data_IF_505216418077
#
_entry.id   IF_505216418077
#
_cell.length_a   1.000
_cell.length_b   1.000
_cell.length_c   1.000
_cell.angle_alpha   90.00
_cell.angle_beta   90.00
_cell.angle_gamma   90.00
#
_symmetry.space_group_name_H-M   'P 1'
#
loop_
_entity.id
_entity.type
_entity.pdbx_description
1 polymer ?
#
# COMPACT_ATOMS: atom_id res chain seq x y z
N UNK A 1 18.80 26.34 -53.74
CA UNK A 1 18.15 26.33 -52.78
C UNK A 1 17.17 25.16 -52.06
N UNK A 2 17.71 24.62 -51.42
CA UNK A 2 17.16 23.42 -50.48
C UNK A 2 17.80 22.25 -49.62
N UNK A 3 18.74 22.98 -48.73
CA UNK A 3 19.46 21.97 -47.80
C UNK A 3 19.06 22.73 -46.91
N UNK A 4 18.72 23.91 -46.27
CA UNK A 4 18.06 24.71 -45.06
C UNK A 4 16.83 24.21 -44.26
N UNK A 5 16.60 23.66 -45.03
CA UNK A 5 15.03 23.22 -44.49
C UNK A 5 15.39 21.44 -43.50
N UNK A 6 16.26 20.76 -44.19
CA UNK A 6 16.45 19.62 -43.81
C UNK A 6 17.36 19.74 -42.22
N UNK A 7 18.12 20.27 -41.58
CA UNK A 7 18.71 20.74 -40.86
C UNK A 7 17.72 21.43 -39.63
N UNK A 8 16.86 22.26 -40.02
CA UNK A 8 15.85 22.58 -39.43
C UNK A 8 14.83 21.27 -38.58
N UNK A 9 14.43 20.50 -39.77
CA UNK A 9 13.57 19.36 -39.19
C UNK A 9 14.49 18.42 -38.39
N UNK A 10 15.67 18.45 -38.63
CA UNK A 10 16.71 17.07 -37.55
C UNK A 10 17.18 17.98 -36.12
N UNK A 11 16.97 19.23 -36.49
CA UNK A 11 17.36 20.06 -35.08
C UNK A 11 15.82 20.33 -34.37
N UNK A 12 14.51 20.09 -34.53
CA UNK A 12 13.06 20.00 -34.31
C UNK A 12 13.32 17.91 -33.61
N UNK A 13 13.35 17.09 -34.23
CA UNK A 13 13.32 16.04 -33.90
C UNK A 13 14.43 15.36 -33.08
N UNK A 14 15.77 16.26 -33.13
CA UNK A 14 16.51 15.91 -32.18
C UNK A 14 15.80 16.61 -30.34
N UNK A 15 15.76 17.52 -31.02
CA UNK A 15 15.05 18.45 -29.56
C UNK A 15 13.57 17.33 -28.99
N UNK A 16 12.68 16.88 -29.88
CA UNK A 16 11.82 16.22 -29.80
C UNK A 16 12.44 14.72 -29.07
N UNK A 17 13.39 14.07 -29.50
CA UNK A 17 14.10 13.15 -28.66
C UNK A 17 14.91 13.20 -27.52
N UNK A 18 15.41 14.04 -27.57
CA UNK A 18 15.39 15.63 -25.82
C UNK A 18 14.18 15.50 -24.81
N UNK A 19 13.28 15.59 -25.36
CA UNK A 19 12.33 16.21 -24.78
C UNK A 19 11.49 14.70 -24.56
N UNK A 20 11.71 13.95 -25.11
CA UNK A 20 10.69 12.52 -24.80
C UNK A 20 11.87 11.71 -24.12
N UNK A 21 13.20 11.97 -24.12
CA UNK A 21 13.83 11.10 -22.85
C UNK A 21 13.91 11.96 -21.50
N UNK A 22 13.23 12.91 -21.49
CA UNK A 22 13.37 13.59 -20.10
C UNK A 22 12.54 12.58 -18.93
N UNK A 23 12.81 12.16 -17.92
CA UNK A 23 12.31 11.45 -17.08
C UNK A 23 11.90 10.13 -17.37
N UNK A 24 12.31 9.18 -18.45
CA UNK A 24 12.03 7.84 -18.36
C UNK A 24 12.20 7.19 -17.80
N UNK A 25 13.65 7.20 -16.74
CA UNK A 25 13.45 6.46 -15.93
C UNK A 25 12.78 6.36 -14.68
N UNK A 26 12.14 7.81 -14.05
CA UNK A 26 11.62 7.92 -12.80
C UNK A 26 9.88 7.66 -13.40
N UNK A 27 9.62 7.55 -14.89
CA UNK A 27 8.38 7.07 -15.21
C UNK A 27 8.30 5.59 -14.88
N UNK A 28 9.57 4.84 -15.08
CA UNK A 28 9.71 3.42 -15.34
C UNK A 28 9.38 3.27 -13.59
N UNK A 29 10.35 3.64 -12.62
CA UNK A 29 10.08 3.89 -11.12
C UNK A 29 8.84 3.67 -10.36
N UNK A 30 8.55 4.72 -11.21
CA UNK A 30 6.32 5.10 -10.95
C UNK A 30 5.63 4.03 -11.54
N UNK A 31 6.09 3.38 -12.31
CA UNK A 31 5.46 2.36 -13.21
C UNK A 31 5.51 1.32 -12.12
N UNK A 32 6.54 1.11 -11.61
CA UNK A 32 6.88 -0.53 -10.80
C UNK A 32 6.47 -0.54 -9.75
N UNK A 33 6.29 0.83 -8.95
CA UNK A 33 6.10 1.00 -7.66
C UNK A 33 4.27 1.18 -7.83
N UNK A 34 3.68 1.29 -8.72
CA UNK A 34 2.12 1.42 -9.21
C UNK A 34 2.05 -0.46 -9.28
N UNK A 35 2.74 -1.20 -10.21
CA UNK A 35 2.29 -2.71 -9.98
C UNK A 35 2.64 -3.13 -8.91
N UNK A 36 3.54 -2.77 -7.73
CA UNK A 36 3.68 -3.45 -6.74
C UNK A 36 2.63 -3.20 -5.64
N UNK A 37 2.24 -1.90 -5.73
CA UNK A 37 1.02 -1.24 -4.72
C UNK A 37 -0.29 -1.79 -5.52
N UNK A 38 -0.02 -2.46 -6.45
CA UNK A 38 -1.65 -3.51 -6.92
C UNK A 38 -1.83 -4.60 -6.61
N UNK A 39 -0.92 -4.94 -6.19
CA UNK A 39 -0.75 -6.43 -5.51
C UNK A 39 -0.73 -6.29 -4.01
N UNK A 40 -0.67 -4.96 -3.54
CA UNK A 40 -1.11 -5.02 -1.92
C UNK A 40 -2.82 -5.76 -1.77
N UNK A 41 -2.53 -6.69 -1.02
CA UNK A 41 -3.73 -7.27 -0.26
C UNK A 41 -3.62 -6.82 1.48
N UNK A 42 -5.08 -7.58 1.69
CA UNK A 42 -5.79 -7.08 2.75
C UNK A 42 -4.80 -8.04 4.24
N UNK A 43 -3.73 -8.87 3.85
CA UNK A 43 -3.30 -9.85 4.87
C UNK A 43 -1.98 -9.36 4.60
N UNK A 44 -1.38 -8.74 3.76
CA UNK A 44 -0.21 -8.00 3.41
C UNK A 44 0.62 -7.42 4.91
N UNK A 45 1.68 -7.50 5.02
CA UNK A 45 2.76 -7.02 6.06
C UNK A 45 2.51 -5.36 6.55
N UNK A 46 2.13 -4.90 7.66
CA UNK A 46 2.28 -3.43 7.89
C UNK A 46 3.46 -2.90 7.58
N UNK A 47 5.17 -3.61 7.60
CA UNK A 47 6.35 -3.10 7.23
C UNK A 47 6.27 -2.82 5.50
N UNK A 48 5.27 -3.58 4.99
CA UNK A 48 5.15 -3.62 3.74
C UNK A 48 4.21 -2.25 3.08
N UNK A 49 3.31 -2.15 3.98
CA UNK A 49 2.41 -0.74 3.51
C UNK A 49 3.83 0.50 3.67
N UNK A 50 4.27 0.38 4.91
CA UNK A 50 5.43 1.66 5.49
C UNK A 50 6.39 1.72 4.02
N UNK A 51 6.84 0.67 3.56
CA UNK A 51 7.71 0.62 2.59
C UNK A 51 7.87 1.31 1.08
N UNK A 52 6.20 1.24 1.08
CA UNK A 52 6.04 1.07 -0.11
C UNK A 52 5.62 2.84 0.48
N UNK A 53 5.32 3.50 0.64
CA UNK A 53 5.05 5.03 1.60
C UNK A 53 6.27 5.54 1.36
N UNK A 54 7.42 5.03 2.08
CA UNK A 54 8.68 5.71 2.27
C UNK A 54 9.30 6.08 0.97
N UNK A 55 8.67 5.06 0.24
CA UNK A 55 9.06 5.26 -1.57
C UNK A 55 9.26 6.02 -2.10
N UNK A 56 7.19 6.07 -2.08
CA UNK A 56 6.60 7.20 -2.48
C UNK A 56 6.99 8.29 -2.18
N UNK A 57 6.96 8.74 -0.91
CA UNK A 57 7.67 9.86 -0.32
C UNK A 57 8.82 10.51 -0.47
N UNK A 58 10.10 9.32 -0.69
CA UNK A 58 11.22 9.57 -1.66
C UNK A 58 11.24 9.87 -2.86
N UNK A 59 10.24 9.67 -3.47
CA UNK A 59 10.02 9.56 -4.94
C UNK A 59 9.57 11.08 -5.23
N UNK A 60 8.35 11.19 -4.80
CA UNK A 60 8.25 12.94 -4.20
C UNK A 60 9.00 13.55 -4.11
N UNK A 61 9.82 14.09 -3.27
CA UNK A 61 10.60 14.64 -2.85
C UNK A 61 11.89 14.88 -3.75
N UNK A 62 12.37 13.74 -4.53
CA UNK A 62 13.21 13.65 -5.80
C UNK A 62 12.46 14.34 -6.87
N UNK A 63 11.16 14.64 -6.70
CA UNK A 63 10.42 14.77 -8.19
C UNK A 63 9.83 16.29 -7.65
N UNK A 64 10.06 17.27 -6.62
CA UNK A 64 9.09 18.21 -6.59
C UNK A 64 9.53 19.37 -6.88
N UNK A 65 10.94 19.48 -7.63
CA UNK A 65 10.74 20.55 -8.94
C UNK A 65 10.77 20.39 -10.13
N UNK A 66 10.38 19.15 -10.70
CA UNK A 66 10.05 18.88 -11.80
C UNK A 66 8.91 19.44 -12.69
N UNK A 67 8.31 20.29 -13.45
CA UNK A 67 7.46 20.75 -13.87
C UNK A 67 7.08 19.81 -15.16
N UNK A 68 6.83 18.28 -15.07
CA UNK A 68 6.83 17.67 -16.21
C UNK A 68 5.14 17.20 -15.87
N UNK A 69 4.69 17.74 -16.43
CA UNK A 69 3.01 17.32 -16.23
C UNK A 69 2.66 15.76 -16.39
N UNK A 70 3.13 15.01 -17.23
CA UNK A 70 2.48 13.47 -17.68
C UNK A 70 3.13 13.31 -16.25
N UNK A 71 4.82 12.88 -15.86
CA UNK A 71 5.17 12.66 -14.31
C UNK A 71 4.61 13.21 -13.25
N UNK A 72 3.88 13.83 -13.12
CA UNK A 72 2.96 14.94 -12.20
C UNK A 72 2.19 13.96 -11.55
N UNK A 73 1.23 13.67 -13.03
CA UNK A 73 -0.20 12.92 -13.31
C UNK A 73 0.30 11.43 -12.79
N UNK A 74 1.36 10.82 -13.50
CA UNK A 74 2.06 9.50 -12.56
C UNK A 74 2.03 9.38 -11.04
N UNK A 75 2.28 10.33 -10.37
CA UNK A 75 2.81 10.79 -8.76
C UNK A 75 1.45 10.30 -8.73
N UNK A 76 0.61 11.49 -8.74
CA UNK A 76 -0.81 11.68 -8.36
C UNK A 76 -1.62 10.00 -8.27
N UNK A 77 -1.67 9.69 -9.44
CA UNK A 77 -2.47 8.76 -9.46
C UNK A 77 -1.78 7.23 -8.69
N UNK A 78 -0.10 7.16 -8.89
CA UNK A 78 0.57 6.06 -7.54
C UNK A 78 -0.16 6.61 -5.82
N UNK A 79 0.00 7.76 -5.64
CA UNK A 79 -0.10 7.83 -4.62
C UNK A 79 -1.61 7.60 -4.29
N UNK A 80 -3.00 7.80 -5.23
CA UNK A 80 -4.20 7.86 -4.89
C UNK A 80 -4.25 6.12 -5.07
N UNK A 81 -3.55 5.44 -6.02
CA UNK A 81 -3.91 4.11 -5.81
C UNK A 81 -2.84 3.41 -4.50
N UNK A 82 -2.18 3.97 -4.05
CA UNK A 82 -1.40 3.82 -2.53
C UNK A 82 -2.62 3.89 -1.66
N UNK A 83 -3.01 5.38 -1.44
CA UNK A 83 -4.42 5.99 -0.60
C UNK A 83 -5.30 4.39 -0.68
N UNK A 84 -6.26 4.00 -1.56
CA UNK A 84 -7.26 3.41 -1.95
C UNK A 84 -6.47 1.94 -1.52
N UNK A 85 -5.68 1.57 -1.58
CA UNK A 85 -4.72 0.52 -1.16
C UNK A 85 -4.83 -0.02 0.66
N UNK A 86 -4.05 1.39 1.24
CA UNK A 86 -4.39 1.31 2.69
C UNK A 86 -5.64 1.68 3.22
N UNK A 87 -6.43 2.47 2.78
CA UNK A 87 -7.86 2.54 3.34
C UNK A 87 -8.74 1.03 3.13
N UNK A 88 -8.79 0.33 2.21
CA UNK A 88 -8.96 -1.07 2.36
C UNK A 88 -8.65 -1.78 3.53
N UNK A 89 -7.32 -2.07 3.40
CA UNK A 89 -6.43 -2.79 4.53
C UNK A 89 -6.92 -2.22 5.89
N UNK A 90 -6.78 -0.63 6.21
CA UNK A 90 -7.71 -0.30 7.59
C UNK A 90 -8.89 -0.65 8.02
N UNK A 91 -10.04 -0.74 6.28
CA UNK A 91 -11.22 -0.92 7.25
C UNK A 91 -11.34 -2.56 6.91
N UNK A 92 -10.22 -2.86 6.84
CA UNK A 92 -10.52 -4.91 6.61
C UNK A 92 -9.85 -5.10 8.36
N UNK A 93 -8.90 -4.54 8.45
CA UNK A 93 -8.33 -4.21 10.10
C UNK A 93 -9.63 -4.24 11.05
N UNK A 94 -10.27 -2.78 11.09
CA UNK A 94 -11.69 -2.32 11.83
C UNK A 94 -12.40 -3.48 11.50
N UNK A 95 -12.90 -3.71 10.12
CA UNK A 95 -14.16 -5.05 10.47
C UNK A 95 -13.83 -6.56 11.18
N UNK A 96 -12.47 -7.39 10.79
CA UNK A 96 -11.67 -8.25 11.59
C UNK A 96 -12.01 -7.84 12.87
N UNK A 97 -11.73 -6.87 13.62
CA UNK A 97 -11.62 -6.32 15.10
C UNK A 97 -13.44 -6.60 15.44
N UNK A 98 -14.06 -5.65 15.03
CA UNK A 98 -14.95 -5.77 15.22
C UNK A 98 -16.15 -7.03 15.25
N UNK A 99 -15.45 -7.80 14.49
CA UNK A 99 -15.99 -8.98 14.12
C UNK A 99 -15.85 -10.04 15.45
N UNK A 100 -14.58 -10.15 15.67
CA UNK A 100 -14.11 -10.77 16.23
C UNK A 100 -14.21 -10.26 18.18
N UNK A 101 -14.73 -9.31 18.33
CA UNK A 101 -14.90 -8.64 19.81
C UNK A 101 -16.71 -9.30 19.63
N UNK A 102 -17.36 -8.86 18.59
CA UNK A 102 -18.68 -9.84 18.35
C UNK A 102 -19.01 -10.78 18.91
N UNK A 103 -18.13 -11.60 18.84
CA UNK A 103 -18.18 -12.96 19.17
C UNK A 103 -18.66 -13.20 20.90
N UNK A 104 -20.04 -13.68 21.32
CA UNK A 104 -20.61 -13.52 22.57
C UNK A 104 -20.35 -14.55 23.36
N UNK A 105 -20.12 -15.92 22.75
CA UNK A 105 -19.38 -16.87 23.40
C UNK A 105 -17.97 -17.39 22.53
N UNK A 106 -17.20 -16.71 22.87
CA UNK A 106 -15.52 -16.68 22.14
C UNK A 106 -14.85 -18.15 22.53
N UNK A 107 -15.48 -19.49 23.30
CA UNK A 107 -14.72 -20.48 23.76
C UNK A 107 -15.40 -21.22 22.40
N UNK A 108 -16.60 -20.97 21.72
CA UNK A 108 -17.10 -22.32 20.88
C UNK A 108 -16.55 -21.01 19.60
N UNK A 109 -16.11 -19.74 19.40
CA UNK A 109 -15.56 -19.17 18.29
C UNK A 109 -14.07 -19.57 18.05
N UNK A 110 -13.56 -20.27 18.76
CA UNK A 110 -11.70 -20.08 18.63
C UNK A 110 -11.66 -20.07 17.22
N UNK A 111 -11.84 -20.64 16.32
CA UNK A 111 -11.57 -20.87 14.95
C UNK A 111 -12.12 -19.94 13.75
N UNK A 112 -13.60 -18.98 14.23
CA UNK A 112 -13.62 -18.01 13.27
C UNK A 112 -12.63 -16.87 14.13
N UNK A 113 -12.49 -16.60 15.67
CA UNK A 113 -11.27 -15.88 15.95
C UNK A 113 -9.80 -15.85 15.17
N UNK A 114 -9.72 -17.09 15.09
CA UNK A 114 -8.46 -17.60 14.33
C UNK A 114 -8.38 -16.86 12.95
N UNK A 115 -9.62 -17.04 12.37
CA UNK A 115 -9.61 -17.20 11.01
C UNK A 115 -9.74 -15.67 10.45
N UNK A 116 -10.76 -14.84 11.02
CA UNK A 116 -10.74 -14.15 10.54
C UNK A 116 -9.50 -12.74 11.04
N UNK A 117 -8.54 -13.27 12.34
CA UNK A 117 -7.49 -12.59 12.43
C UNK A 117 -6.24 -12.77 11.09
N UNK A 118 -6.31 -13.80 10.60
CA UNK A 118 -5.67 -14.48 9.52
C UNK A 118 -6.08 -13.63 8.30
N UNK A 119 -7.03 -13.54 8.11
CA UNK A 119 -7.44 -12.61 7.27
C UNK A 119 -7.18 -11.37 6.95
N UNK A 120 -6.53 -10.72 7.61
CA UNK A 120 -5.80 -9.69 8.09
C UNK A 120 -4.52 -9.22 8.48
N UNK A 121 -3.67 -10.58 8.06
CA UNK A 121 -2.65 -10.93 8.00
C UNK A 121 -1.87 -11.02 9.76
N UNK A 122 -2.90 -11.14 10.60
CA UNK A 122 -2.64 -11.75 12.48
C UNK A 122 -2.53 -12.77 12.11
N UNK A 123 -1.61 -13.25 13.23
CA UNK A 123 -1.61 -14.84 13.52
C UNK A 123 -1.82 -14.78 14.93
N UNK A 124 -2.68 -15.72 15.42
CA UNK A 124 -2.86 -15.96 16.83
C UNK A 124 -2.72 -17.27 17.20
N UNK A 125 -1.75 -17.65 18.30
CA UNK A 125 -2.25 -19.12 18.25
C UNK A 125 -3.37 -19.87 18.97
N UNK A 126 -3.87 -20.94 18.02
CA UNK A 126 -4.89 -21.64 18.50
C UNK A 126 -5.05 -22.36 19.99
N UNK A 127 -5.53 -22.35 20.95
CA UNK A 127 -6.10 -22.41 21.86
C UNK A 127 -6.92 -23.83 22.15
N UNK A 128 -6.05 -24.87 22.32
CA UNK A 128 -6.92 -26.13 22.71
C UNK A 128 -8.79 -25.92 22.89
N UNK A 129 -9.48 -27.09 22.46
CA UNK A 129 -11.03 -27.04 23.11
C UNK A 129 -11.44 -27.11 24.41
N UNK A 130 -10.25 -27.86 25.23
CA UNK A 130 -11.04 -28.19 26.53
C UNK A 130 -10.90 -27.19 27.73
N UNK A 131 -10.15 -26.43 27.85
CA UNK A 131 -10.02 -24.82 28.73
C UNK A 131 -10.84 -23.72 28.29
N UNK A 132 -11.75 -23.30 29.01
CA UNK A 132 -12.43 -22.02 29.34
C UNK A 132 -11.67 -21.32 29.97
N UNK A 133 -11.92 -19.91 28.85
CA UNK A 133 -11.15 -18.61 28.53
C UNK A 133 -10.30 -18.36 27.73
N UNK A 134 -10.25 -19.89 26.73
CA UNK A 134 -9.03 -19.48 25.76
C UNK A 134 -9.59 -19.11 24.58
N UNK A 135 -10.75 -18.76 24.51
CA UNK A 135 -11.35 -17.90 22.94
C UNK A 135 -11.39 -16.44 23.87
N UNK A 136 -11.55 -16.47 24.84
CA UNK A 136 -11.36 -14.76 25.01
C UNK A 136 -9.68 -14.45 24.90
N UNK A 137 -9.18 -15.09 25.51
CA UNK A 137 -7.74 -14.72 25.22
C UNK A 137 -7.12 -15.23 23.74
N UNK A 138 -7.77 -15.53 23.07
CA UNK A 138 -7.10 -15.69 21.47
C UNK A 138 -7.97 -13.84 21.18
N UNK A 139 -8.99 -13.94 21.46
CA UNK A 139 -9.84 -12.89 20.89
C UNK A 139 -8.76 -11.39 21.51
N UNK A 140 -8.19 -10.99 22.46
CA UNK A 140 -7.98 -10.23 23.48
C UNK A 140 -6.74 -10.33 22.31
N UNK A 141 -5.46 -11.43 22.27
CA UNK A 141 -4.19 -11.19 21.54
C UNK A 141 -4.82 -10.64 20.22
N UNK A 142 -5.54 -11.25 19.32
CA UNK A 142 -5.62 -10.83 17.85
C UNK A 142 -6.55 -9.42 18.04
N UNK A 143 -7.30 -8.67 18.81
CA UNK A 143 -7.54 -7.55 18.94
C UNK A 143 -6.21 -6.50 18.78
N UNK A 144 -5.62 -6.82 20.19
CA UNK A 144 -4.60 -5.66 20.66
C UNK A 144 -3.54 -5.96 19.35
N UNK A 145 -3.38 -7.02 18.87
CA UNK A 145 -2.67 -7.04 17.59
C UNK A 145 -2.76 -6.21 16.40
N UNK A 146 -3.89 -6.61 15.93
CA UNK A 146 -4.93 -5.46 15.33
C UNK A 146 -4.97 -4.06 15.37
N UNK A 147 -5.57 -3.75 16.86
CA UNK A 147 -5.01 -2.27 16.99
C UNK A 147 -3.84 -1.90 16.71
N UNK A 148 -2.63 -2.41 17.36
CA UNK A 148 -1.18 -2.30 16.97
C UNK A 148 -1.06 -2.02 15.78
N UNK A 149 -1.37 -3.51 14.74
CA UNK A 149 -1.29 -2.43 13.21
C UNK A 149 -1.86 -1.25 12.63
N UNK A 150 -3.28 -1.08 13.27
CA UNK A 150 -3.97 -0.04 12.72
C UNK A 150 -3.20 1.32 13.44
N UNK A 151 -2.80 1.29 14.45
CA UNK A 151 -1.87 2.47 14.83
C UNK A 151 -0.98 3.04 14.09
N UNK A 152 0.24 1.79 13.76
CA UNK A 152 1.07 1.41 13.09
C UNK A 152 1.12 2.19 11.99
N UNK A 153 0.08 2.13 10.79
CA UNK A 153 -0.47 2.52 9.90
C UNK A 153 -0.77 3.82 9.40
N UNK A 154 -1.89 4.18 10.95
CA UNK A 154 -2.28 5.67 10.92
C UNK A 154 -1.13 6.34 11.41
N UNK A 155 -0.57 5.72 12.52
CA UNK A 155 1.03 7.46 12.68
C UNK A 155 1.59 6.97 11.64
N UNK A 156 2.22 6.55 11.18
CA UNK A 156 2.86 6.48 9.55
C UNK A 156 2.21 6.85 8.36
N UNK A 157 0.73 7.31 8.41
CA UNK A 157 0.40 7.98 7.58
C UNK A 157 0.58 9.67 7.79
N UNK A 158 0.03 9.98 8.72
CA UNK A 158 0.63 11.76 9.24
C UNK A 158 2.02 11.78 8.66
#
# INVERSE_FOLDING_TARGET
MKKKNIFKLFFVSMLFVMACKAYVEEKKQIDSLMEGISKLQNDSSKDTFKDYKDKINKLKEGLKDVGNAELEEKLLALEKLFKDKLAAKLAALKAAKDKINGYTDKDTNKNNIWAEAKLVGVTVKILGSSSRGNGTKMSTEAVEQIEKIIKFLEEGTN
#
